data_IF_652706310938
#
_entry.id   IF_652706310938
#
_cell.length_a   1.000
_cell.length_b   1.000
_cell.length_c   1.000
_cell.angle_alpha   90.00
_cell.angle_beta   90.00
_cell.angle_gamma   90.00
#
_symmetry.space_group_name_H-M   'P 1'
#
loop_
_entity.id
_entity.type
_entity.pdbx_description
1 polymer ?
#
# COMPACT_ATOMS: atom_id res chain seq x y z
N UNK A 1 -12.73 -38.61 -17.33
CA UNK A 1 -12.19 -37.02 -16.80
C UNK A 1 -11.85 -36.51 -15.62
N UNK A 2 -10.01 -37.28 -15.32
CA UNK A 2 -10.14 -37.52 -13.66
C UNK A 2 -10.08 -36.27 -12.86
N UNK A 3 -10.61 -36.38 -11.67
CA UNK A 3 -10.95 -35.01 -11.02
C UNK A 3 -9.97 -34.77 -10.02
N UNK A 4 -8.89 -35.28 -9.77
CA UNK A 4 -7.55 -35.10 -9.21
C UNK A 4 -6.65 -34.19 -10.34
N UNK A 5 -6.82 -34.22 -11.69
CA UNK A 5 -5.79 -33.68 -12.56
C UNK A 5 -6.61 -32.14 -12.21
N UNK A 6 -7.43 -32.00 -12.22
CA UNK A 6 -8.41 -30.62 -12.39
C UNK A 6 -8.29 -29.73 -10.98
N UNK A 7 -8.05 -30.62 -9.97
CA UNK A 7 -7.77 -30.06 -8.46
C UNK A 7 -6.47 -29.71 -8.54
N UNK A 8 -5.23 -30.49 -9.13
CA UNK A 8 -3.80 -30.11 -8.67
C UNK A 8 -3.70 -28.60 -9.97
N UNK A 9 -4.46 -28.37 -11.07
CA UNK A 9 -4.07 -27.43 -12.23
C UNK A 9 -5.22 -26.06 -11.20
N UNK A 10 -6.40 -26.33 -10.72
CA UNK A 10 -6.87 -25.15 -9.82
C UNK A 10 -5.80 -24.64 -8.97
N UNK A 11 -5.25 -25.91 -7.75
CA UNK A 11 -4.37 -25.26 -6.81
C UNK A 11 -3.55 -24.49 -7.15
N UNK A 12 -2.47 -25.10 -8.68
CA UNK A 12 -1.28 -24.39 -9.12
C UNK A 12 -1.84 -23.10 -9.40
N UNK A 13 -2.63 -22.95 -10.07
CA UNK A 13 -3.26 -21.34 -10.61
C UNK A 13 -3.38 -20.70 -9.76
N UNK A 14 -4.64 -21.30 -8.12
CA UNK A 14 -4.55 -20.64 -7.10
C UNK A 14 -3.44 -19.49 -6.22
N UNK A 15 -2.70 -21.00 -6.26
CA UNK A 15 -1.25 -20.60 -5.61
C UNK A 15 -0.92 -19.35 -6.43
N UNK A 16 -0.07 -19.52 -7.72
CA UNK A 16 0.22 -18.38 -8.67
C UNK A 16 -0.47 -16.72 -8.36
N UNK A 17 -1.71 -17.08 -8.50
CA UNK A 17 -2.87 -15.53 -8.18
C UNK A 17 -2.65 -14.96 -6.94
N UNK A 18 -2.22 -16.17 -5.93
CA UNK A 18 -2.02 -15.31 -4.30
C UNK A 18 -0.61 -15.11 -4.17
N UNK A 19 -0.12 -15.62 -4.77
CA UNK A 19 1.50 -15.01 -4.95
C UNK A 19 2.03 -13.96 -5.42
N UNK A 20 1.02 -13.57 -6.89
CA UNK A 20 1.05 -11.94 -7.11
C UNK A 20 0.29 -11.03 -6.44
N UNK A 21 -0.25 -10.99 -5.67
CA UNK A 21 -1.28 -10.64 -4.45
C UNK A 21 -0.92 -10.16 -3.76
N UNK A 22 -0.07 -11.72 -3.03
CA UNK A 22 0.51 -11.56 -1.94
C UNK A 22 2.18 -10.21 -1.90
N UNK A 23 2.82 -10.65 -2.88
CA UNK A 23 4.05 -9.91 -3.73
C UNK A 23 3.23 -8.20 -3.68
N UNK A 24 2.53 -8.30 -4.70
CA UNK A 24 2.29 -7.04 -4.85
C UNK A 24 1.48 -6.04 -3.32
N UNK A 25 0.56 -6.38 -2.52
CA UNK A 25 0.66 -6.12 -1.10
C UNK A 25 1.91 -5.88 -0.40
N UNK A 26 2.46 -6.69 -0.22
CA UNK A 26 3.57 -6.93 0.52
C UNK A 26 4.48 -5.51 -0.38
N UNK A 27 4.88 -5.27 -1.38
CA UNK A 27 5.80 -4.47 -2.22
C UNK A 27 5.09 -3.09 -1.43
N UNK A 28 3.62 -2.79 -1.84
CA UNK A 28 3.05 -1.76 -1.16
C UNK A 28 3.00 -1.36 0.09
N UNK A 29 3.41 -1.81 1.19
CA UNK A 29 3.63 -2.16 2.04
C UNK A 29 5.23 -1.44 2.78
N UNK A 30 5.45 -2.01 2.15
CA UNK A 30 6.62 -1.58 1.93
C UNK A 30 7.31 -0.03 1.33
N UNK A 31 6.58 0.01 0.31
CA UNK A 31 6.97 1.73 -0.83
C UNK A 31 6.05 2.43 0.40
N UNK A 32 4.65 2.15 1.26
CA UNK A 32 4.19 3.01 1.60
C UNK A 32 4.81 3.46 2.89
N UNK A 33 5.76 2.74 4.03
CA UNK A 33 6.48 2.76 4.93
C UNK A 33 7.56 3.54 4.60
N UNK A 34 8.59 3.74 2.91
CA UNK A 34 9.67 4.02 2.87
C UNK A 34 9.45 5.81 2.23
N UNK A 35 7.78 5.46 1.50
CA UNK A 35 7.53 7.02 1.20
C UNK A 35 6.98 7.63 3.01
N UNK A 36 6.26 7.52 3.89
CA UNK A 36 6.57 8.18 5.39
C UNK A 36 7.46 7.92 5.98
N UNK A 37 8.97 7.29 5.76
CA UNK A 37 10.00 7.53 6.11
C UNK A 37 10.74 8.71 4.80
N UNK A 38 10.58 8.76 3.58
CA UNK A 38 10.98 9.69 3.04
C UNK A 38 10.89 11.28 3.38
N UNK A 39 9.25 11.41 3.80
CA UNK A 39 8.85 12.21 3.48
C UNK A 39 8.74 13.18 4.74
N UNK A 40 9.25 12.24 5.47
CA UNK A 40 9.62 12.48 7.42
C UNK A 40 10.77 13.37 7.20
N UNK A 41 11.64 13.08 6.76
CA UNK A 41 12.57 13.94 6.46
C UNK A 41 13.38 14.13 8.11
N UNK A 42 12.99 13.06 8.94
CA UNK A 42 13.62 13.43 10.46
C UNK A 42 13.01 14.01 11.10
N UNK A 43 12.11 14.83 10.53
CA UNK A 43 10.66 15.54 11.69
C UNK A 43 9.58 15.05 12.20
N UNK A 44 9.97 14.89 13.73
CA UNK A 44 8.46 14.18 14.39
C UNK A 44 7.13 15.33 14.05
N UNK A 45 7.01 15.89 13.70
CA UNK A 45 6.08 16.98 13.93
C UNK A 45 4.78 17.18 12.32
N UNK A 46 5.88 16.78 11.46
CA UNK A 46 5.57 16.31 9.82
C UNK A 46 4.80 15.34 9.74
N UNK A 47 5.93 14.54 10.36
CA UNK A 47 5.55 12.91 10.51
C UNK A 47 4.13 12.52 11.17
N UNK A 48 3.69 13.29 12.52
CA UNK A 48 2.76 13.20 13.22
C UNK A 48 0.97 13.84 12.25
N UNK A 49 1.16 14.88 12.12
CA UNK A 49 0.46 15.32 10.92
C UNK A 49 0.53 14.47 9.44
N UNK A 50 0.99 14.26 9.25
CA UNK A 50 1.30 13.53 7.72
C UNK A 50 0.56 12.14 8.24
N UNK A 51 0.64 11.14 9.14
CA UNK A 51 0.16 10.05 9.93
C UNK A 51 -1.22 10.51 10.62
N UNK A 52 -2.04 11.56 10.73
CA UNK A 52 -3.03 11.53 11.12
C UNK A 52 -3.78 11.56 9.66
N UNK A 53 -3.46 12.22 8.70
CA UNK A 53 -4.15 12.60 7.39
C UNK A 53 -4.43 11.58 6.79
N UNK A 54 -3.00 10.48 6.92
CA UNK A 54 -2.76 9.29 6.30
C UNK A 54 -3.96 8.65 6.88
N UNK A 55 -4.60 8.12 8.29
CA UNK A 55 -5.24 7.65 8.00
C UNK A 55 -6.76 7.56 8.29
N UNK A 56 -6.98 8.99 8.60
CA UNK A 56 -8.37 9.73 8.12
C UNK A 56 -8.64 9.13 6.70
N UNK A 57 -7.37 9.63 5.98
CA UNK A 57 -7.63 9.20 4.28
C UNK A 57 -8.04 7.81 4.20
N UNK A 58 -6.99 6.52 4.83
CA UNK A 58 -7.45 5.14 5.19
C UNK A 58 -8.76 4.44 5.15
N UNK A 59 -9.28 5.42 6.79
CA UNK A 59 -10.59 5.60 7.27
C UNK A 59 -11.66 5.71 6.22
N UNK A 60 -11.35 6.61 5.43
CA UNK A 60 -12.53 6.80 4.16
C UNK A 60 -12.43 5.69 3.10
N UNK A 61 -11.36 4.85 2.82
CA UNK A 61 -11.25 3.40 2.14
C UNK A 61 -11.09 4.09 0.55
N UNK A 62 -9.94 5.53 0.50
CA UNK A 62 -10.14 6.03 -0.71
C UNK A 62 -8.44 5.17 -0.81
N UNK A 63 -8.98 4.69 -2.78
CA UNK A 63 -7.89 3.78 -3.27
C UNK A 63 -6.51 4.47 -2.65
N UNK A 64 -6.00 3.27 -2.76
CA UNK A 64 -4.40 3.50 -2.01
C UNK A 64 -3.24 4.34 -2.80
N UNK A 65 -3.76 4.98 -4.16
CA UNK A 65 -2.68 5.36 -4.95
C UNK A 65 -3.29 6.90 -4.97
N UNK A 66 -3.94 7.29 -4.54
CA UNK A 66 -4.54 8.38 -4.62
C UNK A 66 -4.34 8.77 -2.71
N UNK A 67 -4.01 8.23 -2.02
CA UNK A 67 -3.43 8.02 -0.71
C UNK A 67 -1.94 9.31 -0.97
N UNK A 68 -1.27 7.91 -1.74
CA UNK A 68 0.28 8.24 -1.98
C UNK A 68 0.14 10.12 -2.52
N UNK A 69 -0.48 10.23 -3.32
CA UNK A 69 -1.04 11.34 -4.28
C UNK A 69 -0.72 12.30 -3.72
N UNK A 70 -2.31 12.06 -2.51
CA UNK A 70 -2.65 13.46 -1.45
C UNK A 70 -1.36 13.78 -0.71
N UNK A 71 -0.86 12.51 -0.20
CA UNK A 71 0.20 13.13 0.83
C UNK A 71 1.91 13.36 0.40
N UNK A 72 1.85 13.41 -0.76
CA UNK A 72 2.76 14.55 -1.48
C UNK A 72 2.39 15.79 -1.49
N UNK A 73 1.04 15.55 -2.06
CA UNK A 73 0.27 17.26 -2.42
C UNK A 73 0.55 18.03 -1.29
N UNK A 74 0.12 17.47 -0.19
CA UNK A 74 -0.17 17.38 1.28
C UNK A 74 0.99 18.29 2.04
N UNK A 75 2.46 17.73 1.40
CA UNK A 75 3.68 17.64 1.99
C UNK A 75 4.16 19.12 1.29
N UNK A 76 3.97 18.90 0.08
CA UNK A 76 4.24 20.24 -0.79
C UNK A 76 3.74 21.39 -0.30
N UNK A 77 2.35 21.56 0.31
CA UNK A 77 1.44 22.62 0.22
C UNK A 77 2.12 22.85 1.89
N UNK A 78 2.59 22.16 2.85
CA UNK A 78 3.76 22.67 3.87
C UNK A 78 4.94 23.36 3.94
N UNK A 79 5.35 22.98 2.80
CA UNK A 79 6.70 23.54 2.31
C UNK A 79 6.58 25.23 2.18
N UNK A 80 5.14 25.75 1.36
CA UNK A 80 5.23 27.20 0.46
C UNK A 80 4.78 27.94 2.48
#
# INVERSE_FOLDING_TARGET
>A
MDTTAYIIIFVSTALAIIFKVVLFKRIQNWMDQDLIKGLADGNPSKHDYLIQKHAELVENKVKRKHIHQQLTDFADEFEQ
#
